data_IF_465094839119
#
_entry.id   IF_465094839119
#
_cell.length_a   1.000
_cell.length_b   1.000
_cell.length_c   1.000
_cell.angle_alpha   90.00
_cell.angle_beta   90.00
_cell.angle_gamma   90.00
#
_symmetry.space_group_name_H-M   'P 1'
#
loop_
_entity.id
_entity.type
_entity.pdbx_description
1 polymer ?
#
# COMPACT_ATOMS: atom_id res chain seq x y z
N UNK A 1 -67.60 -21.14 18.05
CA UNK A 1 -67.53 -20.82 17.90
C UNK A 1 -66.15 -21.00 18.19
N UNK A 2 -65.86 -20.49 17.55
CA UNK A 2 -65.10 -20.57 17.18
C UNK A 2 -64.44 -19.90 17.64
N UNK A 3 -63.37 -19.95 17.27
CA UNK A 3 -62.85 -19.11 16.89
C UNK A 3 -61.67 -19.04 16.60
N UNK A 4 -61.28 -18.77 16.46
CA UNK A 4 -60.40 -18.93 15.73
C UNK A 4 -59.59 -18.44 15.64
N UNK A 5 -58.72 -18.13 15.63
CA UNK A 5 -57.81 -17.52 15.83
C UNK A 5 -56.84 -17.61 15.10
N UNK A 6 -56.95 -17.18 14.95
CA UNK A 6 -56.16 -16.78 13.64
C UNK A 6 -54.35 -16.61 13.91
N UNK A 7 -54.00 -16.99 13.91
CA UNK A 7 -53.44 -16.72 14.31
C UNK A 7 -52.07 -16.25 13.93
N UNK A 8 -51.62 -16.43 13.57
CA UNK A 8 -51.27 -15.84 13.08
C UNK A 8 -50.03 -15.73 12.81
N UNK A 9 -50.15 -15.49 12.27
CA UNK A 9 -49.60 -15.01 12.11
C UNK A 9 -48.17 -14.55 12.33
N UNK A 10 -47.51 -14.45 12.78
CA UNK A 10 -46.81 -13.98 12.72
C UNK A 10 -45.72 -13.92 12.81
N UNK A 11 -44.41 -13.84 11.61
CA UNK A 11 -44.26 -13.83 11.47
C UNK A 11 -42.87 -13.55 10.96
N UNK A 12 -42.86 -13.38 10.99
CA UNK A 12 -42.02 -13.06 9.88
C UNK A 12 -41.24 -12.49 10.30
N UNK A 13 -40.98 -11.81 10.71
CA UNK A 13 -40.39 -11.25 10.53
C UNK A 13 -39.09 -11.48 10.97
N UNK A 14 -39.01 -11.84 11.44
CA UNK A 14 -37.93 -12.30 11.55
C UNK A 14 -36.67 -12.20 10.51
N UNK A 15 -36.96 -12.37 9.69
CA UNK A 15 -36.45 -12.58 8.80
C UNK A 15 -35.19 -11.64 8.36
N UNK A 16 -35.74 -10.83 8.41
CA UNK A 16 -35.34 -9.71 8.45
C UNK A 16 -33.71 -9.75 8.36
N UNK A 17 -33.32 -10.15 8.84
CA UNK A 17 -32.15 -9.72 9.37
C UNK A 17 -31.33 -10.34 8.58
N UNK A 18 -31.49 -10.41 7.69
CA UNK A 18 -30.75 -10.60 7.13
C UNK A 18 -29.85 -9.47 6.77
N UNK A 19 -28.96 -10.08 7.18
CA UNK A 19 -28.20 -9.78 7.03
C UNK A 19 -27.30 -8.98 5.95
N UNK A 20 -27.26 -8.62 5.95
CA UNK A 20 -26.57 -8.00 5.92
C UNK A 20 -24.96 -7.73 5.39
N UNK A 21 -24.65 -8.86 5.33
CA UNK A 21 -23.43 -9.01 5.67
C UNK A 21 -22.66 -8.22 4.99
N UNK A 22 -22.70 -7.04 5.37
CA UNK A 22 -21.71 -6.11 4.81
C UNK A 22 -20.37 -6.69 4.72
N UNK A 23 -20.10 -7.25 3.76
CA UNK A 23 -18.50 -8.10 3.82
C UNK A 23 -17.73 -6.61 3.61
N UNK A 24 -17.60 -6.27 4.57
CA UNK A 24 -16.29 -5.39 4.94
C UNK A 24 -15.14 -5.83 3.84
N UNK A 25 -14.91 -5.75 2.86
CA UNK A 25 -13.97 -6.08 1.85
C UNK A 25 -12.61 -5.54 2.12
N UNK A 26 -11.38 -6.94 2.40
CA UNK A 26 -10.69 -6.13 3.14
C UNK A 26 -9.82 -4.92 2.55
N UNK A 27 -9.41 -4.18 2.67
CA UNK A 27 -8.74 -3.44 2.08
C UNK A 27 -7.18 -3.53 1.62
N UNK A 28 -7.04 -4.12 0.17
CA UNK A 28 -6.13 -4.33 0.06
C UNK A 28 -5.67 -3.47 -1.01
N UNK A 29 -4.49 -3.24 -0.34
CA UNK A 29 -3.48 -1.75 -1.22
C UNK A 29 -3.64 -2.24 -3.06
N UNK A 30 -3.93 -1.20 -3.38
CA UNK A 30 -4.27 -1.27 -4.85
C UNK A 30 -2.82 -1.00 -5.70
N UNK A 31 -1.88 -1.52 -6.25
CA UNK A 31 -0.64 -1.64 -6.40
C UNK A 31 -0.53 -1.23 -7.81
N UNK A 32 -0.36 0.16 -8.23
CA UNK A 32 -0.26 0.59 -9.32
C UNK A 32 1.39 0.51 -9.86
N UNK A 33 1.15 0.05 -10.95
CA UNK A 33 2.66 -0.58 -11.70
C UNK A 33 3.35 1.22 -12.09
N UNK A 34 4.39 1.77 -12.30
CA UNK A 34 5.23 2.82 -12.62
C UNK A 34 5.80 1.84 -13.97
N UNK A 35 6.65 1.07 -13.93
CA UNK A 35 7.76 0.73 -14.62
C UNK A 35 9.02 0.40 -13.74
N UNK A 36 9.78 0.12 -14.69
CA UNK A 36 11.28 -0.60 -14.53
C UNK A 36 12.73 -0.05 -14.72
N UNK A 37 13.82 -0.56 -13.74
CA UNK A 37 15.04 0.05 -13.98
C UNK A 37 15.31 -1.16 -15.32
N UNK A 38 16.35 -0.52 -15.59
CA UNK A 38 17.33 -1.57 -16.18
C UNK A 38 18.03 -2.58 -15.52
N UNK A 39 18.31 -2.19 -13.83
CA UNK A 39 18.66 -3.26 -13.04
C UNK A 39 17.45 -3.86 -12.60
N UNK A 40 16.53 -3.74 -12.81
CA UNK A 40 15.41 -5.22 -12.65
C UNK A 40 14.19 -4.76 -11.16
N UNK A 41 14.81 -3.50 -10.92
CA UNK A 41 13.92 -3.01 -9.89
C UNK A 41 12.55 -2.26 -10.78
N UNK A 42 11.31 -2.66 -9.89
CA UNK A 42 9.81 -2.01 -10.53
C UNK A 42 9.16 -1.71 -9.57
N UNK A 43 8.86 -0.35 -9.74
CA UNK A 43 7.92 0.38 -8.38
C UNK A 43 6.80 0.50 -9.01
N UNK A 44 6.34 0.26 -7.73
CA UNK A 44 4.73 0.46 -7.43
C UNK A 44 4.10 1.01 -6.40
N UNK A 45 3.08 2.06 -6.99
CA UNK A 45 2.54 2.56 -5.70
C UNK A 45 1.02 2.96 -5.49
N UNK A 46 0.71 3.50 -4.25
CA UNK A 46 -1.07 2.98 -3.69
C UNK A 46 -1.13 4.70 -3.81
N UNK A 47 -1.70 4.39 -4.61
CA UNK A 47 -2.37 5.89 -4.63
C UNK A 47 -3.59 6.12 -3.47
N UNK A 48 -4.27 5.38 -3.22
CA UNK A 48 -4.92 5.74 -1.92
C UNK A 48 -4.18 6.25 -0.60
N UNK A 49 -2.97 6.26 -1.08
CA UNK A 49 -2.16 6.01 0.86
C UNK A 49 -1.44 7.70 0.44
N UNK A 50 -1.71 8.45 -1.03
CA UNK A 50 -0.84 9.93 -1.47
C UNK A 50 -1.77 11.05 -0.49
N UNK A 51 -0.75 11.16 0.47
CA UNK A 51 -1.43 12.59 1.24
C UNK A 51 -0.20 13.72 1.55
N UNK A 52 -0.89 14.69 0.44
CA UNK A 52 0.02 15.90 0.49
C UNK A 52 0.01 16.66 1.64
N UNK A 53 1.35 17.81 1.53
CA UNK A 53 1.33 18.25 2.87
C UNK A 53 2.04 19.76 2.13
N UNK A 54 1.54 20.87 1.64
CA UNK A 54 2.28 21.84 1.32
C UNK A 54 2.48 21.36 0.15
N UNK A 55 3.98 21.21 0.23
CA UNK A 55 5.32 20.75 -1.01
C UNK A 55 5.44 19.48 -0.76
N UNK A 56 5.44 18.43 0.34
CA UNK A 56 5.22 17.49 0.88
C UNK A 56 4.55 16.51 0.24
N UNK A 57 4.96 15.34 -0.15
CA UNK A 57 3.79 14.29 -0.56
C UNK A 57 4.16 13.07 0.25
N UNK A 58 3.53 12.69 0.64
CA UNK A 58 3.78 11.36 1.06
C UNK A 58 2.75 10.08 0.74
N UNK A 59 3.51 8.67 0.55
CA UNK A 59 2.56 7.85 -0.47
C UNK A 59 3.68 6.15 0.62
N UNK A 60 3.03 5.04 0.36
CA UNK A 60 3.62 4.16 0.09
C UNK A 60 3.90 3.57 -1.21
N UNK A 61 4.94 3.57 -1.04
CA UNK A 61 5.61 2.45 -2.41
C UNK A 61 6.03 1.19 -2.44
N UNK A 62 6.17 -0.21 -2.99
CA UNK A 62 6.60 -1.02 -3.02
C UNK A 62 7.77 -1.27 -4.27
N UNK A 63 8.65 -1.40 -4.00
CA UNK A 63 9.49 -1.70 -5.03
C UNK A 63 9.64 -3.37 -5.25
N UNK A 64 9.58 -4.06 -6.45
CA UNK A 64 9.74 -5.51 -6.68
C UNK A 64 11.55 -5.81 -7.07
N UNK A 65 11.97 -6.91 -6.86
CA UNK A 65 12.87 -6.96 -7.23
C UNK A 65 13.27 -8.13 -8.13
N UNK A 66 13.77 -7.64 -9.26
CA UNK A 66 13.91 -8.93 -10.49
C UNK A 66 14.91 -10.32 -9.42
N UNK A 67 15.58 -9.86 -8.97
CA UNK A 67 16.95 -10.99 -8.36
C UNK A 67 16.58 -10.43 -7.15
N UNK A 68 17.46 -11.60 -6.29
CA UNK A 68 17.55 -11.38 -4.77
C UNK A 68 18.39 -10.60 -4.12
N UNK A 69 18.32 -9.87 -3.29
CA UNK A 69 19.07 -8.99 -2.59
C UNK A 69 19.64 -9.50 -1.06
N UNK A 70 20.23 -9.28 -1.18
CA UNK A 70 20.83 -9.88 0.56
C UNK A 70 20.78 -8.07 1.55
N UNK A 71 20.30 -8.82 2.65
CA UNK A 71 20.55 -7.94 3.78
C UNK A 71 20.45 -8.75 5.21
N UNK A 72 21.15 -8.34 6.24
CA UNK A 72 21.08 -8.50 7.34
C UNK A 72 19.77 -9.61 8.22
N UNK A 73 19.55 -10.23 8.49
CA UNK A 73 18.27 -10.80 8.44
C UNK A 73 18.05 -11.93 7.47
N UNK A 74 18.43 -11.94 6.05
CA UNK A 74 18.00 -13.06 5.17
C UNK A 74 17.87 -11.87 4.14
N UNK A 75 17.16 -12.64 2.99
CA UNK A 75 17.29 -12.14 1.66
C UNK A 75 15.57 -11.48 1.19
N UNK A 76 16.03 -10.17 0.12
CA UNK A 76 14.92 -10.36 0.13
C UNK A 76 14.36 -10.04 -1.60
N UNK A 77 13.35 -9.98 -1.41
CA UNK A 77 12.20 -9.82 -3.49
C UNK A 77 11.99 -8.66 -3.51
N UNK A 78 11.14 -7.87 -2.16
CA UNK A 78 10.55 -6.84 -2.36
C UNK A 78 10.53 -5.71 -1.13
N UNK A 79 10.54 -4.50 -1.68
CA UNK A 79 10.20 -3.73 0.15
C UNK A 79 8.89 -2.99 -0.22
N UNK A 80 8.41 -2.59 1.10
CA UNK A 80 7.14 -1.67 1.33
C UNK A 80 7.67 -0.44 1.64
N UNK A 81 7.51 0.70 1.42
CA UNK A 81 8.50 1.78 2.37
C UNK A 81 6.97 2.86 2.16
N UNK A 82 6.84 3.84 3.68
CA UNK A 82 6.56 5.16 3.51
C UNK A 82 7.06 5.95 2.85
N UNK A 83 7.10 7.12 2.33
CA UNK A 83 7.96 8.12 1.85
C UNK A 83 7.48 9.54 1.56
N UNK A 84 8.30 10.31 1.89
CA UNK A 84 8.06 11.72 2.05
C UNK A 84 8.80 12.01 0.93
N UNK A 85 7.99 12.84 -0.04
CA UNK A 85 8.61 13.16 -1.44
C UNK A 85 8.72 14.85 -1.07
N UNK A 86 9.98 15.82 -1.46
CA UNK A 86 9.58 17.33 -1.50
C UNK A 86 9.95 17.66 -3.11
N UNK A 87 8.29 18.16 -3.70
CA UNK A 87 8.33 18.46 -5.29
C UNK A 87 9.17 19.66 -5.02
N UNK A 88 9.95 20.72 -4.22
CA UNK A 88 10.32 21.49 -4.90
C UNK A 88 11.89 21.39 -5.38
N UNK A 89 12.53 20.32 -4.62
CA UNK A 89 13.75 19.78 -4.64
C UNK A 89 13.71 18.08 -4.56
N UNK A 90 14.24 17.68 -6.06
CA UNK A 90 14.13 16.33 -6.00
C UNK A 90 14.83 15.72 -5.05
N UNK A 91 14.37 15.43 -4.02
CA UNK A 91 14.76 14.91 -2.90
C UNK A 91 13.54 14.19 -1.92
N UNK A 92 13.99 12.56 -0.92
CA UNK A 92 12.96 12.12 -0.68
C UNK A 92 13.65 11.65 1.10
N UNK A 93 12.54 11.19 2.23
CA UNK A 93 12.66 10.78 3.10
C UNK A 93 11.83 9.37 3.10
N UNK A 94 12.51 8.47 3.80
CA UNK A 94 11.73 7.56 4.31
C UNK A 94 11.31 7.29 6.16
N UNK A 95 10.12 6.95 6.09
CA UNK A 95 9.14 7.11 7.77
C UNK A 95 9.29 5.68 8.18
N UNK A 96 9.00 4.80 7.30
CA UNK A 96 8.97 3.11 7.58
C UNK A 96 9.28 2.75 6.25
N UNK A 97 9.76 1.32 6.13
CA UNK A 97 9.84 0.26 5.22
C UNK A 97 10.20 -1.02 6.04
N UNK A 98 9.65 -2.07 5.67
CA UNK A 98 8.94 -3.23 5.59
C UNK A 98 10.00 -4.36 4.54
N UNK A 99 10.99 -5.12 4.34
CA UNK A 99 11.73 -6.34 3.12
C UNK A 99 10.83 -7.51 3.74
N UNK A 100 10.66 -7.99 2.34
CA UNK A 100 9.90 -9.20 2.15
C UNK A 100 10.67 -10.63 1.69
N UNK A 101 10.60 -11.67 2.03
CA UNK A 101 11.65 -12.79 1.26
C UNK A 101 10.67 -13.05 -0.39
N UNK A 102 9.78 -12.66 0.00
CA UNK A 102 9.39 -12.61 -1.85
C UNK A 102 8.70 -11.40 -2.62
N UNK A 103 8.19 -11.60 -3.70
CA UNK A 103 7.75 -10.62 -4.37
C UNK A 103 6.51 -10.14 -4.26
N UNK A 104 6.31 -8.56 -4.09
CA UNK A 104 5.18 -8.35 -3.84
C UNK A 104 4.66 -8.13 -2.76
N UNK A 105 5.60 -8.35 -2.04
CA UNK A 105 5.36 -7.66 -0.13
C UNK A 105 4.79 -9.19 0.11
N UNK A 106 5.20 -10.24 -0.38
CA UNK A 106 4.81 -11.56 -0.03
C UNK A 106 5.65 -12.21 1.05
N UNK A 107 5.51 -13.50 1.47
CA UNK A 107 6.55 -14.34 2.08
C UNK A 107 6.57 -13.70 3.45
N UNK A 108 7.86 -13.83 4.03
CA UNK A 108 8.11 -13.57 5.03
C UNK A 108 8.49 -12.18 5.55
N UNK A 109 8.47 -11.43 6.34
CA UNK A 109 8.96 -10.15 6.78
C UNK A 109 10.81 -10.41 7.12
N UNK A 110 11.22 -10.10 6.50
CA UNK A 110 12.70 -9.91 6.85
C UNK A 110 13.50 -8.75 7.51
N UNK A 111 12.85 -7.93 7.45
CA UNK A 111 13.21 -6.48 7.92
C UNK A 111 12.23 -5.58 7.97
N UNK A 112 11.75 -4.97 8.79
CA UNK A 112 10.76 -3.70 9.02
C UNK A 112 11.18 -3.20 10.20
N UNK A 113 10.93 -1.54 9.89
CA UNK A 113 11.32 -0.43 10.99
C UNK A 113 11.07 0.76 10.85
N UNK A 114 10.18 1.37 11.52
CA UNK A 114 9.78 2.82 11.42
C UNK A 114 11.15 3.90 11.23
N UNK A 115 11.89 4.44 10.75
CA UNK A 115 12.81 5.59 10.91
C UNK A 115 12.71 7.19 11.09
N UNK A 116 13.63 7.32 11.32
CA UNK A 116 13.63 8.95 11.00
C UNK A 116 14.75 9.11 10.37
N UNK A 117 14.27 9.15 9.10
CA UNK A 117 14.98 9.15 7.68
C UNK A 117 15.32 10.71 7.43
N UNK A 118 16.44 10.65 6.73
CA UNK A 118 17.11 12.08 6.01
C UNK A 118 16.85 12.32 4.62
N UNK A 119 16.67 13.60 4.86
CA UNK A 119 16.47 14.06 3.00
C UNK A 119 17.44 13.62 2.28
N UNK A 120 17.21 13.08 1.21
CA UNK A 120 17.96 12.19 0.39
C UNK A 120 17.84 12.56 -1.23
N UNK A 121 18.91 12.94 -1.87
CA UNK A 121 18.58 13.60 -3.09
C UNK A 121 18.22 12.24 -3.85
N UNK A 122 17.49 12.86 -4.66
CA UNK A 122 16.83 11.67 -5.74
C UNK A 122 17.72 11.67 -6.85
N UNK A 123 17.98 10.16 -7.25
CA UNK A 123 19.64 10.41 -8.15
C UNK A 123 18.64 10.52 -9.63
N UNK A 124 19.03 11.23 -10.95
CA UNK A 124 18.44 11.27 -11.97
C UNK A 124 18.37 10.10 -12.77
N UNK A 125 17.34 9.94 -13.56
CA UNK A 125 17.33 8.52 -14.57
C UNK A 125 17.06 7.05 -13.27
N UNK A 126 16.44 7.58 -12.55
CA UNK A 126 16.42 6.42 -11.40
C UNK A 126 14.97 5.99 -11.42
N UNK A 127 14.44 4.90 -10.60
CA UNK A 127 13.16 4.62 -10.89
C UNK A 127 12.69 5.53 -9.44
N UNK A 128 13.56 5.48 -8.42
CA UNK A 128 13.05 7.10 -7.62
C UNK A 128 12.79 8.02 -8.48
N UNK A 129 13.10 8.34 -8.90
CA UNK A 129 12.87 9.57 -9.60
C UNK A 129 11.44 9.64 -10.46
N UNK A 130 11.52 8.73 -11.14
CA UNK A 130 10.07 8.14 -11.56
C UNK A 130 8.90 8.38 -10.66
N UNK A 131 9.55 7.63 -9.19
CA UNK A 131 7.64 7.25 -8.22
C UNK A 131 7.95 9.32 -7.85
N UNK A 132 9.05 9.92 -7.94
CA UNK A 132 9.32 11.60 -7.51
C UNK A 132 8.27 12.20 -8.15
N UNK A 133 8.55 11.93 -9.82
CA UNK A 133 7.81 12.78 -10.84
C UNK A 133 6.18 12.45 -10.63
N UNK A 134 5.90 10.87 -10.74
CA UNK A 134 4.31 10.18 -10.49
C UNK A 134 3.85 11.29 -9.12
N UNK A 135 4.40 11.24 -8.02
CA UNK A 135 3.66 11.61 -6.61
C UNK A 135 3.60 13.46 -7.01
N UNK A 136 4.94 13.84 -7.29
CA UNK A 136 4.43 15.61 -7.43
C UNK A 136 3.90 15.81 -8.40
N UNK A 137 3.48 14.78 -9.39
CA UNK A 137 2.23 15.49 -10.70
C UNK A 137 0.91 14.97 -10.15
N UNK A 138 1.03 14.40 -9.05
CA UNK A 138 -0.69 14.48 -8.53
C UNK A 138 -1.43 15.82 -7.39
N UNK A 139 -0.62 16.74 -7.68
CA UNK A 139 -1.32 18.21 -6.68
C UNK A 139 -2.26 18.57 -7.41
#
# INVERSE_FOLDING_TARGET
MSDERPMALRFPVALVLSLVCLAAEPAYAEWVALGGSDSGTTAYVDTSTLQPDGIHITMWVLYDFKTMHAATGGSFFSSKAQIEYDCTAARQRTHAYTRFSGHMGSGKVVVGELVEGRWMPIAPKSVGQMVWTFACSKE
#
